data_IF_626636198085
#
_entry.id   IF_626636198085
#
_cell.length_a   1.000
_cell.length_b   1.000
_cell.length_c   1.000
_cell.angle_alpha   90.00
_cell.angle_beta   90.00
_cell.angle_gamma   90.00
#
_symmetry.space_group_name_H-M   'P 1'
#
loop_
_entity.id
_entity.type
_entity.pdbx_description
1 polymer ?
#
# COMPACT_ATOMS: atom_id res chain seq x y z
N UNK A 1 -43.62 -7.67 -4.74
CA UNK A 1 -44.85 -8.13 -3.57
C UNK A 1 -44.46 -9.28 -2.41
N UNK A 2 -45.06 -10.22 -3.60
CA UNK A 2 -44.72 -11.79 -3.22
C UNK A 2 -43.39 -12.25 -1.99
N UNK A 3 -41.87 -12.07 -2.53
CA UNK A 3 -40.70 -12.06 -1.85
C UNK A 3 -40.88 -11.58 -0.28
N UNK A 4 -41.57 -10.46 -0.62
CA UNK A 4 -41.33 -9.69 1.02
C UNK A 4 -42.28 -10.25 1.71
N UNK A 5 -43.38 -10.42 1.58
CA UNK A 5 -44.45 -11.03 2.16
C UNK A 5 -43.62 -12.61 2.55
N UNK A 6 -43.66 -13.31 1.70
CA UNK A 6 -42.73 -14.49 2.21
C UNK A 6 -41.51 -14.53 3.37
N UNK A 7 -40.87 -13.76 2.91
CA UNK A 7 -40.14 -13.06 4.36
C UNK A 7 -40.67 -12.56 5.18
N UNK A 8 -41.92 -11.98 5.64
CA UNK A 8 -42.34 -11.57 6.42
C UNK A 8 -43.28 -12.70 7.38
N UNK A 9 -43.73 -13.47 6.85
CA UNK A 9 -44.47 -14.45 6.83
C UNK A 9 -44.36 -15.81 7.32
N UNK A 10 -43.93 -16.54 5.78
CA UNK A 10 -43.17 -17.48 5.84
C UNK A 10 -41.80 -17.61 5.80
N UNK A 11 -40.89 -17.71 6.49
CA UNK A 11 -39.60 -17.14 5.82
C UNK A 11 -39.46 -18.70 5.98
N UNK A 12 -39.49 -19.23 7.43
CA UNK A 12 -39.21 -20.55 7.62
C UNK A 12 -39.37 -21.97 6.53
N UNK A 13 -40.47 -22.06 6.41
CA UNK A 13 -41.17 -23.00 5.80
C UNK A 13 -40.88 -22.89 4.35
N UNK A 14 -40.62 -21.31 3.63
CA UNK A 14 -39.81 -21.41 2.53
C UNK A 14 -38.31 -21.44 2.58
N UNK A 15 -37.44 -21.46 3.45
CA UNK A 15 -35.92 -22.33 3.54
C UNK A 15 -36.37 -23.24 3.59
N UNK A 16 -36.75 -23.97 3.99
CA UNK A 16 -37.59 -25.53 4.20
C UNK A 16 -37.16 -25.79 2.70
N UNK A 17 -38.09 -25.09 2.06
CA UNK A 17 -38.79 -25.24 0.81
C UNK A 17 -37.87 -25.14 -0.36
N UNK A 18 -36.97 -24.54 0.06
CA UNK A 18 -35.82 -24.18 -0.68
C UNK A 18 -34.73 -25.34 -0.59
N UNK A 19 -34.35 -26.15 0.72
CA UNK A 19 -33.76 -26.76 0.93
C UNK A 19 -34.10 -28.26 0.18
N UNK A 20 -35.21 -28.46 0.39
CA UNK A 20 -35.53 -29.32 -0.11
C UNK A 20 -35.93 -29.85 -1.43
N UNK A 21 -35.39 -28.51 -2.04
CA UNK A 21 -35.79 -28.76 -3.66
C UNK A 21 -34.32 -28.24 -4.39
N UNK A 22 -33.47 -28.31 -3.76
CA UNK A 22 -32.35 -27.81 -4.09
C UNK A 22 -32.20 -26.10 -4.64
N UNK A 23 -32.87 -25.29 -3.91
CA UNK A 23 -33.21 -24.13 -4.81
C UNK A 23 -32.47 -22.87 -4.31
N UNK A 24 -31.70 -21.66 -4.60
CA UNK A 24 -31.06 -20.80 -4.11
C UNK A 24 -32.06 -20.10 -3.41
N UNK A 25 -32.30 -19.57 -2.11
CA UNK A 25 -32.77 -18.64 -1.56
C UNK A 25 -32.78 -17.47 -1.86
N UNK A 26 -33.89 -16.74 -2.21
CA UNK A 26 -33.82 -15.52 -3.45
C UNK A 26 -34.50 -14.20 -2.11
N UNK A 27 -34.64 -14.62 -0.50
CA UNK A 27 -35.31 -13.61 -0.22
C UNK A 27 -34.69 -12.12 -0.03
N UNK A 28 -35.42 -10.99 -0.07
CA UNK A 28 -34.63 -9.67 0.12
C UNK A 28 -33.34 -9.48 0.93
N UNK A 29 -33.86 -9.58 2.26
CA UNK A 29 -32.69 -9.61 3.07
C UNK A 29 -31.35 -10.35 2.82
N UNK A 30 -31.51 -11.42 2.57
CA UNK A 30 -30.39 -12.49 2.33
C UNK A 30 -29.45 -11.96 1.46
N UNK A 31 -30.09 -11.44 0.17
CA UNK A 31 -29.44 -10.86 -0.91
C UNK A 31 -28.55 -9.94 -0.42
N UNK A 32 -29.12 -8.87 0.24
CA UNK A 32 -28.50 -7.68 0.53
C UNK A 32 -27.83 -8.12 1.60
N UNK A 33 -27.16 -9.01 2.68
CA UNK A 33 -26.30 -9.59 3.48
C UNK A 33 -25.32 -10.15 2.75
N UNK A 34 -25.56 -10.80 1.97
CA UNK A 34 -24.58 -11.40 0.79
C UNK A 34 -23.81 -10.37 -0.16
N UNK A 35 -24.67 -9.10 -0.70
CA UNK A 35 -23.96 -8.07 -1.14
C UNK A 35 -23.01 -7.29 -0.21
N UNK A 36 -23.33 -7.12 0.79
CA UNK A 36 -22.74 -7.00 1.82
C UNK A 36 -21.09 -7.49 2.37
N UNK A 37 -21.39 -8.57 2.42
CA UNK A 37 -20.39 -9.55 2.63
C UNK A 37 -19.58 -9.02 1.37
N UNK A 38 -19.87 -9.42 0.40
CA UNK A 38 -18.99 -9.33 -0.95
C UNK A 38 -18.14 -8.21 -1.24
N UNK A 39 -18.43 -6.81 -0.59
CA UNK A 39 -18.22 -5.57 -0.71
C UNK A 39 -16.93 -5.78 0.68
N UNK A 40 -17.52 -6.22 1.63
CA UNK A 40 -16.77 -6.13 3.26
C UNK A 40 -15.42 -6.61 2.62
N UNK A 41 -14.97 -7.63 1.62
CA UNK A 41 -14.05 -8.59 1.05
C UNK A 41 -12.87 -7.91 0.49
N UNK A 42 -12.41 -6.94 1.06
CA UNK A 42 -11.35 -6.30 0.45
C UNK A 42 -9.94 -7.57 0.32
N UNK A 43 -9.31 -7.45 -0.76
CA UNK A 43 -8.59 -7.93 -0.84
C UNK A 43 -7.20 -7.55 -0.51
N UNK A 44 -6.22 -8.02 0.72
CA UNK A 44 -4.88 -7.22 0.85
C UNK A 44 -3.82 -6.88 -0.58
N UNK A 45 -3.83 -5.48 -0.63
CA UNK A 45 -3.01 -4.49 -1.32
C UNK A 45 -1.72 -5.65 -1.51
N UNK A 46 -1.08 -6.48 -0.70
CA UNK A 46 0.31 -6.98 -0.47
C UNK A 46 0.71 -7.30 -1.95
N UNK A 47 -0.07 -8.23 -2.79
CA UNK A 47 0.08 -8.72 -3.93
C UNK A 47 0.85 -7.30 -5.04
N UNK A 48 0.64 -6.60 -4.75
CA UNK A 48 1.33 -5.14 -6.16
C UNK A 48 2.27 -4.28 -5.10
N UNK A 49 2.67 -4.25 -3.86
CA UNK A 49 3.91 -3.71 -3.46
C UNK A 49 4.42 -4.02 -3.56
N UNK A 50 5.52 -3.35 -4.66
CA UNK A 50 6.93 -3.33 -4.59
C UNK A 50 7.43 -2.13 -3.68
N UNK A 51 8.44 -3.56 -2.89
CA UNK A 51 9.46 -2.46 -1.93
C UNK A 51 10.52 -2.04 -2.61
N UNK A 52 10.27 -0.72 -2.26
CA UNK A 52 11.06 0.32 -2.55
C UNK A 52 12.29 0.62 -1.68
N UNK A 53 13.44 0.18 -1.85
CA UNK A 53 14.28 0.18 -0.68
C UNK A 53 15.02 2.16 -1.30
N UNK A 54 14.19 2.46 0.21
CA UNK A 54 14.44 3.82 0.79
C UNK A 54 15.81 4.47 0.65
N UNK A 55 16.18 5.61 -0.34
CA UNK A 55 17.17 5.94 -0.15
C UNK A 55 18.01 6.31 1.77
N UNK A 56 19.21 5.70 1.86
CA UNK A 56 19.90 6.25 3.36
C UNK A 56 19.04 7.56 3.76
N UNK A 57 18.60 7.47 5.17
CA UNK A 57 18.53 8.92 5.16
C UNK A 57 19.19 9.54 5.49
N UNK A 58 19.70 10.90 5.15
CA UNK A 58 20.96 11.99 5.32
C UNK A 58 21.15 12.26 7.16
N UNK A 59 21.75 12.13 7.68
CA UNK A 59 22.83 11.77 8.75
C UNK A 59 24.41 13.07 8.33
N UNK A 60 24.55 13.59 9.58
CA UNK A 60 25.90 14.46 9.40
C UNK A 60 26.85 12.84 9.04
N UNK A 61 26.79 12.38 10.21
CA UNK A 61 27.67 10.58 10.76
C UNK A 61 27.68 9.58 8.96
N UNK A 62 26.55 9.99 8.39
CA UNK A 62 26.62 9.03 7.13
C UNK A 62 26.98 9.85 5.96
N UNK A 63 27.23 11.20 6.13
CA UNK A 63 27.40 11.77 5.08
C UNK A 63 28.70 11.98 5.40
N UNK A 64 29.62 12.23 6.46
CA UNK A 64 30.73 12.48 6.93
C UNK A 64 31.95 11.30 6.28
N UNK A 65 30.90 9.61 6.73
CA UNK A 65 31.20 8.34 6.49
C UNK A 65 31.50 8.08 4.79
N UNK A 66 30.47 8.58 4.38
CA UNK A 66 30.57 8.73 2.78
C UNK A 66 31.67 9.12 2.43
N UNK A 67 31.73 10.93 2.37
CA UNK A 67 32.87 11.99 2.10
C UNK A 67 34.31 11.29 2.43
N UNK A 68 34.29 10.45 3.58
CA UNK A 68 35.99 9.35 3.34
C UNK A 68 36.14 8.77 2.63
N UNK A 69 34.94 8.42 2.80
CA UNK A 69 35.10 7.09 1.76
C UNK A 69 35.26 7.24 0.29
N UNK A 70 34.64 8.44 -0.11
CA UNK A 70 34.98 8.73 -1.46
C UNK A 70 36.46 9.41 -1.43
N UNK A 71 36.72 10.49 -0.65
CA UNK A 71 38.14 10.96 -0.17
C UNK A 71 39.08 10.03 -0.84
N UNK A 72 39.15 8.53 -0.05
CA UNK A 72 39.76 7.96 -0.05
C UNK A 72 39.87 7.08 -1.19
N UNK A 73 38.88 6.39 -1.73
CA UNK A 73 38.49 5.77 -3.42
C UNK A 73 39.35 6.92 -4.31
N UNK A 74 39.21 8.27 -4.31
CA UNK A 74 39.58 8.78 -5.52
C UNK A 74 40.97 9.78 -5.32
N UNK A 75 41.97 9.09 -4.30
CA UNK A 75 42.57 10.01 -3.56
C UNK A 75 43.12 11.39 -3.53
N UNK A 76 41.88 12.21 -3.33
CA UNK A 76 41.75 13.43 -3.19
C UNK A 76 42.77 14.06 -1.89
N UNK A 77 43.00 15.27 -2.38
CA UNK A 77 43.28 16.22 -1.34
C UNK A 77 42.41 16.19 0.02
N UNK A 78 42.96 16.61 1.48
CA UNK A 78 41.87 17.06 2.22
C UNK A 78 41.48 17.93 2.26
N UNK A 79 41.99 18.83 1.41
CA UNK A 79 41.43 20.23 1.64
C UNK A 79 40.15 20.70 0.62
N UNK A 80 39.97 19.39 -0.50
CA UNK A 80 39.01 19.28 -1.57
C UNK A 80 37.18 19.90 -0.79
N UNK A 81 37.32 19.41 0.17
CA UNK A 81 35.93 19.89 1.40
C UNK A 81 35.92 21.24 1.33
N UNK A 82 37.13 22.19 1.24
CA UNK A 82 36.90 23.32 1.30
C UNK A 82 37.01 23.82 -0.34
N UNK A 83 36.82 23.36 -1.27
CA UNK A 83 37.39 23.79 -2.60
C UNK A 83 35.53 24.39 -3.09
N UNK A 84 35.69 25.46 -3.89
CA UNK A 84 34.41 25.86 -4.25
C UNK A 84 33.46 24.80 -4.66
N UNK A 85 33.95 24.19 -6.27
CA UNK A 85 33.12 23.63 -6.58
C UNK A 85 32.94 22.33 -6.39
N UNK A 86 32.96 21.70 -4.76
CA UNK A 86 32.78 20.47 -4.42
C UNK A 86 31.87 21.33 -3.30
N UNK A 87 31.59 21.89 -3.01
CA UNK A 87 30.52 23.08 -1.88
C UNK A 87 29.07 23.11 -3.16
N UNK A 88 29.66 23.88 -4.68
CA UNK A 88 28.74 23.89 -5.20
C UNK A 88 28.13 22.94 -5.59
N UNK A 89 28.68 21.69 -6.08
CA UNK A 89 28.04 20.31 -5.91
C UNK A 89 26.98 20.05 -4.85
N UNK A 90 27.52 20.19 -4.03
CA UNK A 90 26.61 19.75 -2.61
C UNK A 90 25.42 20.83 -2.25
N UNK A 91 25.57 21.81 -2.92
CA UNK A 91 24.45 22.60 -2.46
C UNK A 91 23.27 22.34 -4.18
N UNK A 92 23.67 21.96 -4.98
CA UNK A 92 22.97 21.53 -5.86
C UNK A 92 22.13 20.55 -5.39
N UNK A 93 22.90 19.30 -5.03
CA UNK A 93 22.63 17.80 -4.96
C UNK A 93 21.21 18.09 -3.87
N UNK A 94 21.73 18.83 -2.49
CA UNK A 94 20.83 19.38 -1.36
C UNK A 94 19.24 19.92 -2.05
N UNK A 95 19.04 19.92 -2.80
CA UNK A 95 18.02 21.29 -3.47
C UNK A 95 17.37 20.39 -4.28
N UNK A 96 17.88 19.27 -4.70
CA UNK A 96 17.35 18.24 -5.35
C UNK A 96 15.83 17.46 -5.18
N UNK A 97 14.62 18.08 -5.81
CA UNK A 97 13.48 17.65 -5.43
C UNK A 97 13.55 16.00 -5.59
N UNK A 98 13.20 15.00 -5.04
CA UNK A 98 13.20 14.11 -4.95
C UNK A 98 12.32 13.08 -6.41
N UNK A 99 12.73 13.54 -7.29
CA UNK A 99 12.27 12.55 -8.71
C UNK A 99 13.39 11.81 -8.95
N UNK A 100 12.76 10.37 -8.43
CA UNK A 100 13.47 9.13 -9.19
C UNK A 100 12.15 8.16 -9.13
#
# INVERSE_FOLDING_TARGET
TLRRHCEAYHQDDYLKWCEKNDFAPQLPARKKREAVASEAVQQPITDFAVKVDKPVPYSDGAFWAAAIEWLTSTDQPLDVFEHPQFKKMIDLASRAKGEV
#
